data_IF_844182573431
#
_entry.id   IF_844182573431
#
_cell.length_a   1.000
_cell.length_b   1.000
_cell.length_c   1.000
_cell.angle_alpha   90.00
_cell.angle_beta   90.00
_cell.angle_gamma   90.00
#
_symmetry.space_group_name_H-M   'P 1'
#
loop_
_entity.id
_entity.type
_entity.pdbx_description
1 polymer ?
#
# COMPACT_ATOMS: atom_id res chain seq x y z
N UNK A 1 1.37 17.65 10.66
CA UNK A 1 2.62 16.93 9.69
C UNK A 1 1.91 16.32 8.21
N UNK A 2 1.91 16.62 7.23
CA UNK A 2 1.51 15.62 6.42
C UNK A 2 1.65 14.11 6.64
N UNK A 3 0.41 13.70 6.19
CA UNK A 3 0.45 12.04 6.55
C UNK A 3 0.08 11.30 5.30
N UNK A 4 0.90 10.69 4.51
CA UNK A 4 0.70 10.30 3.29
C UNK A 4 0.29 8.31 3.62
N UNK A 5 -0.86 8.06 2.83
CA UNK A 5 -1.85 6.82 2.99
C UNK A 5 -1.32 6.09 1.79
N UNK A 6 -0.81 4.81 2.00
CA UNK A 6 -0.83 4.14 0.30
C UNK A 6 -2.22 3.14 0.70
N UNK A 7 -2.63 2.60 -0.25
CA UNK A 7 -4.32 2.04 -0.39
C UNK A 7 -3.43 0.76 -0.88
N UNK A 8 -3.97 -0.54 -1.07
CA UNK A 8 -4.14 -1.58 -2.17
C UNK A 8 -5.59 -2.09 -2.22
N UNK A 9 -6.53 -1.52 -2.88
CA UNK A 9 -7.44 -2.44 -2.68
C UNK A 9 -7.54 -3.54 -3.31
N UNK A 10 -8.68 -4.66 -2.58
CA UNK A 10 -9.03 -5.85 -3.29
C UNK A 10 -9.38 -6.26 -4.51
N UNK A 11 -8.24 -7.16 -4.98
CA UNK A 11 -9.11 -7.27 -6.32
C UNK A 11 -9.32 -8.99 -6.15
N UNK A 12 -10.25 -9.16 -6.46
CA UNK A 12 -11.21 -10.47 -7.06
C UNK A 12 -10.55 -11.27 -8.06
N UNK A 13 -10.25 -10.20 -8.99
CA UNK A 13 -10.19 -10.75 -10.56
C UNK A 13 -8.74 -11.49 -10.50
N UNK A 14 -8.42 -12.76 -10.99
CA UNK A 14 -7.51 -13.35 -11.10
C UNK A 14 -6.79 -12.88 -12.22
N UNK A 15 -7.02 -12.24 -13.41
CA UNK A 15 -6.89 -11.83 -14.19
C UNK A 15 -6.30 -10.15 -14.07
N UNK A 16 -7.10 -9.61 -12.50
CA UNK A 16 -6.76 -8.06 -12.77
C UNK A 16 -5.36 -7.66 -12.01
N UNK A 17 -5.21 -6.55 -12.49
CA UNK A 17 -4.19 -5.76 -11.76
C UNK A 17 -4.06 -5.39 -11.03
N UNK A 18 -3.20 -5.65 -9.09
CA UNK A 18 -3.46 -5.36 -7.50
C UNK A 18 -2.69 -3.92 -8.03
N UNK A 19 -3.86 -2.87 -7.40
CA UNK A 19 -3.01 -1.61 -7.70
C UNK A 19 -3.11 -0.88 -6.28
N UNK A 20 -1.67 -0.36 -6.21
CA UNK A 20 -1.15 0.63 -5.33
C UNK A 20 -1.67 2.18 -5.97
N UNK A 21 -2.46 2.73 -4.88
CA UNK A 21 -2.41 4.22 -4.53
C UNK A 21 -1.98 4.40 -3.36
N UNK A 22 -1.85 6.12 -3.86
CA UNK A 22 -1.48 7.08 -2.91
C UNK A 22 -2.06 8.32 -2.56
N UNK A 23 -2.78 8.34 -1.16
CA UNK A 23 -4.20 9.16 -1.78
C UNK A 23 -5.32 8.65 -2.19
N UNK A 24 -5.10 10.16 -3.67
CA UNK A 24 -5.97 9.86 -4.73
C UNK A 24 -5.35 8.82 -6.09
N UNK A 25 -3.84 9.19 -6.03
CA UNK A 25 -3.22 8.58 -7.26
C UNK A 25 -2.77 7.68 -7.48
N UNK A 26 -2.79 7.38 -8.60
CA UNK A 26 -2.25 5.71 -8.84
C UNK A 26 -0.94 5.48 -9.40
N UNK A 27 -0.29 4.79 -7.73
CA UNK A 27 1.45 4.69 -8.33
C UNK A 27 1.57 3.87 -8.72
N UNK A 28 1.05 2.44 -8.50
CA UNK A 28 1.71 1.28 -9.80
C UNK A 28 0.06 0.23 -10.22
N UNK A 29 0.21 -0.62 -10.66
CA UNK A 29 -0.35 -1.78 -10.81
C UNK A 29 0.29 -3.13 -11.01
N UNK A 30 0.53 -4.20 -10.17
CA UNK A 30 0.97 -5.14 -10.13
C UNK A 30 0.35 -6.46 -10.63
N UNK A 31 0.49 -7.80 -11.13
CA UNK A 31 0.76 -8.72 -11.08
C UNK A 31 -0.19 -9.52 -9.98
N UNK A 32 0.20 -9.20 -8.83
CA UNK A 32 -0.20 -10.04 -7.46
C UNK A 32 0.03 -9.26 -6.57
N UNK A 33 -0.72 -9.59 -5.38
CA UNK A 33 -1.26 -8.38 -4.20
C UNK A 33 0.30 -8.39 -3.44
N UNK A 34 1.06 -9.76 -3.35
CA UNK A 34 2.37 -9.73 -2.82
C UNK A 34 3.21 -8.63 -3.92
N UNK A 35 3.14 -8.36 -4.89
CA UNK A 35 4.03 -7.36 -5.38
C UNK A 35 3.55 -5.85 -5.53
N UNK A 36 2.28 -5.59 -5.22
CA UNK A 36 1.93 -4.58 -4.52
C UNK A 36 2.47 -4.62 -3.42
N UNK A 37 2.07 -5.19 -2.87
CA UNK A 37 2.76 -5.19 -0.97
C UNK A 37 4.16 -4.57 -0.55
N UNK A 38 4.88 -5.64 -1.53
CA UNK A 38 6.44 -5.24 -1.47
C UNK A 38 7.15 -4.26 -2.02
N UNK A 39 5.83 -3.32 -2.64
CA UNK A 39 6.13 -2.21 -3.65
C UNK A 39 5.82 -1.30 -2.27
N UNK A 40 4.68 -1.38 -1.66
CA UNK A 40 4.01 -0.37 -0.96
C UNK A 40 5.08 -0.74 0.70
N UNK A 41 5.68 -1.42 0.50
CA UNK A 41 6.54 -1.34 1.65
C UNK A 41 7.81 -0.82 1.41
N UNK A 42 8.22 -0.75 0.57
CA UNK A 42 9.71 -0.02 0.08
C UNK A 42 9.08 1.34 -0.37
N UNK A 43 8.09 1.98 -0.99
CA UNK A 43 7.80 3.63 -0.97
C UNK A 43 7.24 3.79 0.52
N UNK A 44 6.63 3.27 1.33
CA UNK A 44 6.88 3.48 2.59
C UNK A 44 8.47 3.90 3.43
N UNK A 45 9.52 2.40 3.02
CA UNK A 45 10.74 2.80 3.84
C UNK A 45 11.04 4.37 3.02
N UNK A 46 10.64 4.30 2.18
CA UNK A 46 11.70 5.56 0.87
C UNK A 46 10.97 6.71 1.72
N UNK A 47 9.98 7.14 1.75
CA UNK A 47 9.35 8.19 2.19
C UNK A 47 8.84 8.72 3.38
N UNK A 48 9.37 7.52 4.82
CA UNK A 48 9.62 7.87 5.68
C UNK A 48 11.02 8.17 5.78
N UNK A 49 12.03 7.76 5.24
CA UNK A 49 13.36 8.28 4.87
C UNK A 49 13.64 9.55 4.86
N UNK A 50 13.19 9.73 3.49
CA UNK A 50 13.49 11.20 2.85
C UNK A 50 12.62 12.20 3.14
N UNK A 51 11.55 11.89 4.13
CA UNK A 51 10.54 13.31 4.21
C UNK A 51 10.15 13.15 5.74
N UNK A 52 10.49 12.26 6.36
CA UNK A 52 10.24 12.41 8.00
C UNK A 52 8.71 12.63 8.28
N UNK A 53 7.94 11.86 6.77
CA UNK A 53 6.56 11.26 7.04
C UNK A 53 6.07 10.28 7.76
N UNK A 54 4.86 10.51 8.45
CA UNK A 54 4.34 9.51 8.80
C UNK A 54 3.92 8.84 7.83
N UNK A 55 3.82 7.53 7.37
CA UNK A 55 3.20 6.12 6.59
C UNK A 55 2.82 5.38 6.46
N UNK A 56 1.15 5.41 6.15
CA UNK A 56 0.33 4.06 6.76
C UNK A 56 -0.41 3.74 5.24
N UNK A 57 -0.25 2.11 5.75
CA UNK A 57 -0.65 1.56 4.70
C UNK A 57 -1.88 0.70 4.61
N UNK A 58 -3.22 1.13 4.11
CA UNK A 58 -4.05 0.30 4.08
C UNK A 58 -4.36 -0.78 3.33
N UNK A 59 -4.86 -1.64 3.43
CA UNK A 59 -5.53 -3.50 2.41
C UNK A 59 -6.71 -3.33 2.63
N UNK A 60 -7.66 -3.18 1.77
CA UNK A 60 -8.70 -4.24 1.60
C UNK A 60 -8.89 -5.60 1.74
N UNK A 61 -9.61 -6.42 2.12
CA UNK A 61 -9.49 -7.62 2.25
C UNK A 61 -11.08 -7.76 1.33
N UNK A 62 -10.97 -9.31 1.03
CA UNK A 62 -12.04 -10.01 0.08
C UNK A 62 -13.86 -9.17 1.03
N UNK A 63 -14.04 -8.80 2.07
CA UNK A 63 -14.81 -8.62 2.60
C UNK A 63 -15.16 -7.12 2.06
N UNK A 64 -14.38 -6.57 1.92
CA UNK A 64 -14.64 -4.79 1.75
C UNK A 64 -14.16 -3.77 2.82
N UNK A 65 -13.12 -4.89 4.38
CA UNK A 65 -12.93 -4.06 5.26
C UNK A 65 -11.66 -3.73 4.96
N UNK A 66 -11.14 -2.70 5.59
CA UNK A 66 -10.04 -2.11 5.39
C UNK A 66 -8.82 -1.96 6.71
N UNK A 67 -7.77 -2.74 6.33
CA UNK A 67 -7.27 -2.82 7.42
C UNK A 67 -5.61 -2.19 7.33
N UNK A 68 -5.20 -1.64 8.51
CA UNK A 68 -3.98 -1.09 8.69
C UNK A 68 -3.08 -2.16 8.69
N UNK A 69 -2.09 -1.93 7.51
CA UNK A 69 -1.12 -2.52 8.23
C UNK A 69 0.27 -2.24 8.61
N UNK A 70 0.59 -2.08 9.81
CA UNK A 70 2.02 -0.91 10.49
C UNK A 70 3.10 -1.67 9.33
N UNK A 71 3.80 -0.83 8.49
CA UNK A 71 4.56 -1.06 7.57
C UNK A 71 6.21 -2.04 8.63
N UNK A 72 6.05 -1.64 9.61
CA UNK A 72 7.34 -2.44 11.18
C UNK A 72 7.06 -3.98 10.83
N UNK A 73 7.85 -4.04 9.24
CA UNK A 73 8.84 -5.80 9.70
C UNK A 73 9.34 -5.31 10.91
N UNK A 74 9.23 -6.21 11.75
CA UNK A 74 9.60 -6.28 13.15
C UNK A 74 11.38 -6.43 13.09
N UNK A 75 11.92 -5.88 13.70
CA UNK A 75 13.07 -5.67 13.81
C UNK A 75 13.86 -6.23 15.34
#
# INVERSE_FOLDING_TARGET
MPHTILYVPFNASSRGQWTLRRNADLVGQFPTRDEAMRHALALTAALRTQQGQAVDIKVEDESGLWHVTDGSADR
#
